data_IF_810840579131
#
_entry.id   IF_810840579131
#
_cell.length_a   1.000
_cell.length_b   1.000
_cell.length_c   1.000
_cell.angle_alpha   90.00
_cell.angle_beta   90.00
_cell.angle_gamma   90.00
#
_symmetry.space_group_name_H-M   'P 1'
#
loop_
_entity.id
_entity.type
_entity.pdbx_description
1 polymer ?
#
# COMPACT_ATOMS: atom_id res chain seq x y z
N UNK A 1 80.22 60.00 -5.70
CA UNK A 1 80.71 58.45 -4.89
C UNK A 1 79.64 57.61 -5.20
N UNK A 2 80.09 56.78 -5.71
CA UNK A 2 79.32 55.29 -5.76
C UNK A 2 77.98 54.89 -5.55
N UNK A 3 77.30 54.96 -7.26
CA UNK A 3 75.93 54.13 -7.46
C UNK A 3 76.36 52.25 -7.72
N UNK A 4 75.50 52.37 -6.54
CA UNK A 4 74.93 50.64 -6.66
C UNK A 4 73.70 50.16 -7.14
N UNK A 5 73.94 50.17 -8.28
CA UNK A 5 72.63 49.26 -9.33
C UNK A 5 72.22 48.17 -9.01
N UNK A 6 70.98 47.92 -8.16
CA UNK A 6 70.67 46.36 -7.49
C UNK A 6 70.03 46.33 -8.64
N UNK A 7 70.20 44.65 -9.39
CA UNK A 7 69.11 44.11 -10.32
C UNK A 7 68.27 43.24 -9.56
N UNK A 8 67.06 43.67 -8.99
CA UNK A 8 66.22 42.75 -8.67
C UNK A 8 64.82 43.24 -9.17
N UNK A 9 64.92 42.23 -10.35
CA UNK A 9 63.46 42.36 -11.55
C UNK A 9 62.92 41.67 -12.01
N UNK A 10 63.37 40.70 -11.79
CA UNK A 10 63.49 39.22 -12.62
C UNK A 10 63.01 38.12 -12.65
N UNK A 11 62.98 37.81 -11.09
CA UNK A 11 62.43 36.35 -10.26
C UNK A 11 61.38 36.25 -10.20
N UNK A 12 60.47 37.40 -9.64
CA UNK A 12 59.66 37.44 -8.61
C UNK A 12 58.14 37.26 -9.55
N UNK A 13 58.18 37.85 -11.43
CA UNK A 13 57.16 37.12 -12.10
C UNK A 13 56.82 35.72 -12.51
N UNK A 14 57.60 34.69 -12.51
CA UNK A 14 57.93 32.97 -12.57
C UNK A 14 56.96 32.46 -11.49
N UNK A 15 56.83 33.25 -10.52
CA UNK A 15 56.90 31.94 -8.97
C UNK A 15 54.74 33.07 -8.96
N UNK A 16 54.38 33.89 -9.48
CA UNK A 16 52.92 33.91 -9.22
C UNK A 16 51.95 33.42 -10.55
N UNK A 17 52.80 33.03 -11.65
CA UNK A 17 51.70 31.91 -12.79
C UNK A 17 52.07 30.54 -12.26
N UNK A 18 52.83 29.80 -11.26
CA UNK A 18 53.18 28.86 -10.78
C UNK A 18 51.95 28.26 -9.68
N UNK A 19 51.62 29.82 -9.09
CA UNK A 19 50.28 29.43 -7.86
C UNK A 19 48.92 28.95 -8.54
N UNK A 20 48.56 29.88 -9.86
CA UNK A 20 47.52 30.05 -10.05
C UNK A 20 46.94 28.91 -10.72
N UNK A 21 47.90 28.25 -11.19
CA UNK A 21 47.82 26.45 -11.84
C UNK A 21 47.17 25.44 -10.94
N UNK A 22 47.59 25.82 -9.49
CA UNK A 22 46.90 24.63 -8.58
C UNK A 22 45.76 24.83 -7.74
N UNK A 23 44.98 25.82 -7.97
CA UNK A 23 43.55 25.81 -8.03
C UNK A 23 42.21 25.38 -8.92
N UNK A 24 42.84 25.48 -9.63
CA UNK A 24 41.71 25.02 -11.03
C UNK A 24 41.65 23.49 -11.29
N UNK A 25 42.17 22.72 -10.34
CA UNK A 25 41.60 21.31 -10.16
C UNK A 25 41.43 20.75 -9.68
N UNK A 26 40.16 20.81 -8.94
CA UNK A 26 39.11 19.22 -8.42
C UNK A 26 37.87 20.12 -8.42
N UNK A 27 37.36 20.38 -9.48
CA UNK A 27 35.82 19.94 -9.96
C UNK A 27 35.85 18.56 -10.47
N UNK A 28 35.91 17.44 -9.09
CA UNK A 28 35.59 16.65 -9.77
C UNK A 28 33.79 16.41 -9.52
N UNK A 29 33.71 16.56 -10.66
CA UNK A 29 32.42 16.51 -11.17
C UNK A 29 31.92 15.07 -10.13
N UNK A 30 31.43 14.83 -9.30
CA UNK A 30 30.76 13.25 -8.26
C UNK A 30 29.95 12.81 -9.22
N UNK A 31 30.66 11.83 -10.44
CA UNK A 31 29.97 10.86 -10.78
C UNK A 31 29.11 9.85 -9.86
N UNK A 32 27.76 10.47 -10.36
CA UNK A 32 26.65 9.55 -9.10
C UNK A 32 27.97 7.99 -9.26
N UNK A 33 28.26 7.64 -8.09
CA UNK A 33 28.66 6.32 -8.00
C UNK A 33 27.28 5.41 -8.38
N UNK A 34 27.72 3.98 -9.34
CA UNK A 34 26.95 3.36 -10.13
C UNK A 34 25.95 2.61 -8.71
N UNK A 35 26.72 2.51 -7.40
CA UNK A 35 25.98 1.43 -6.74
C UNK A 35 25.21 2.44 -5.79
N UNK A 36 25.21 3.84 -5.74
CA UNK A 36 24.41 5.16 -4.47
C UNK A 36 23.27 4.47 -4.54
N UNK A 37 22.58 3.80 -6.06
CA UNK A 37 21.58 3.95 -6.25
C UNK A 37 20.63 2.74 -5.27
N UNK A 38 21.36 1.98 -5.54
CA UNK A 38 21.24 0.73 -5.18
C UNK A 38 21.28 0.71 -3.44
N UNK A 39 22.65 1.52 -3.34
CA UNK A 39 22.51 1.58 -1.32
C UNK A 39 21.67 2.18 -0.80
N UNK A 40 21.05 3.15 -1.32
CA UNK A 40 20.26 4.31 -0.95
C UNK A 40 18.43 3.46 -0.90
N UNK A 41 18.66 2.89 -2.14
CA UNK A 41 17.02 1.86 -1.80
C UNK A 41 17.15 0.84 -0.83
N UNK A 42 18.34 0.02 -0.55
CA UNK A 42 18.13 -0.42 0.89
C UNK A 42 17.99 0.18 1.65
N UNK A 43 18.49 1.73 2.04
CA UNK A 43 18.35 2.34 2.77
C UNK A 43 16.64 2.96 3.19
N UNK A 44 16.05 3.26 1.85
CA UNK A 44 14.71 3.29 1.47
C UNK A 44 14.04 2.24 2.58
N UNK A 45 14.59 1.09 1.66
CA UNK A 45 13.62 -0.62 2.00
C UNK A 45 13.26 -0.58 3.38
N UNK A 46 14.77 -0.76 4.25
CA UNK A 46 14.68 -0.66 5.63
C UNK A 46 14.17 0.39 6.37
N UNK A 47 13.84 1.58 5.97
CA UNK A 47 13.50 2.85 6.91
C UNK A 47 12.06 2.36 6.53
N UNK A 48 11.13 2.23 5.14
CA UNK A 48 9.69 1.59 5.64
C UNK A 48 9.10 0.09 6.38
N UNK A 49 10.21 -0.84 6.12
CA UNK A 49 9.88 -1.86 7.48
C UNK A 49 10.03 -1.31 8.65
N UNK A 50 11.37 -0.26 9.32
CA UNK A 50 11.14 -0.24 10.22
C UNK A 50 9.84 1.30 10.69
N UNK A 51 9.22 1.74 10.07
CA UNK A 51 8.04 2.41 10.30
C UNK A 51 8.52 3.79 9.84
N UNK A 52 9.63 4.70 9.19
CA UNK A 52 10.20 5.89 9.03
C UNK A 52 10.23 6.09 7.64
N UNK A 53 8.46 6.62 7.27
CA UNK A 53 8.64 6.97 5.93
C UNK A 53 8.58 7.88 5.50
N UNK A 54 9.15 9.01 6.70
CA UNK A 54 10.02 10.27 6.43
C UNK A 54 11.27 10.25 5.94
N UNK A 55 12.10 9.00 6.27
CA UNK A 55 13.26 8.99 5.93
C UNK A 55 13.34 8.15 4.71
N UNK A 56 12.82 7.35 4.39
CA UNK A 56 12.10 6.69 2.73
C UNK A 56 12.47 7.74 1.94
N UNK A 57 11.02 8.56 2.32
CA UNK A 57 10.92 9.78 0.97
C UNK A 57 12.08 10.97 1.02
N UNK A 58 12.79 10.96 1.83
CA UNK A 58 14.05 12.13 1.73
C UNK A 58 14.68 11.01 0.77
N UNK A 59 15.20 9.86 1.32
CA UNK A 59 16.34 9.18 0.25
C UNK A 59 15.59 8.97 -0.56
N UNK A 60 14.58 8.65 -1.10
CA UNK A 60 13.67 8.28 -2.59
C UNK A 60 13.69 9.40 -3.31
N UNK A 61 13.41 10.63 -2.81
CA UNK A 61 13.60 11.94 -3.38
C UNK A 61 14.83 12.77 -3.77
N UNK A 62 15.63 11.98 -3.06
CA UNK A 62 17.28 12.75 -3.61
C UNK A 62 18.14 11.54 -4.83
N UNK A 63 16.90 10.22 -5.07
CA UNK A 63 17.84 9.32 -5.82
C UNK A 63 16.71 9.87 -7.49
N UNK A 64 15.48 10.35 -7.12
CA UNK A 64 14.68 11.06 -7.92
C UNK A 64 15.00 11.88 -8.73
N UNK A 65 15.82 13.02 -7.86
CA UNK A 65 16.57 14.06 -8.29
C UNK A 65 17.52 13.91 -9.63
N UNK A 66 18.80 12.90 -9.40
CA UNK A 66 19.27 12.30 -10.63
C UNK A 66 18.69 11.08 -11.53
N UNK A 67 18.00 10.57 -10.64
CA UNK A 67 16.82 9.54 -11.93
C UNK A 67 15.73 9.59 -11.85
N UNK A 68 15.52 10.10 -12.01
CA UNK A 68 13.75 10.65 -12.38
C UNK A 68 12.50 9.75 -12.86
N UNK A 69 13.11 8.66 -13.70
CA UNK A 69 12.53 7.56 -14.26
C UNK A 69 12.82 5.74 -13.39
N UNK A 70 13.78 6.50 -12.21
CA UNK A 70 13.77 5.20 -11.46
C UNK A 70 12.62 4.63 -11.13
N UNK A 71 12.02 3.39 -11.25
CA UNK A 71 10.75 2.48 -11.17
C UNK A 71 10.56 2.32 -9.43
N UNK A 72 12.00 1.78 -8.60
CA UNK A 72 11.69 1.26 -7.79
C UNK A 72 11.90 2.47 -6.99
N UNK A 73 12.89 3.57 -6.92
CA UNK A 73 12.53 4.77 -6.41
C UNK A 73 11.17 5.44 -6.50
N UNK A 74 10.16 5.32 -7.43
CA UNK A 74 9.13 5.57 -7.25
C UNK A 74 7.81 5.22 -6.41
N UNK A 75 8.10 3.93 -6.68
CA UNK A 75 7.46 2.75 -5.79
C UNK A 75 7.57 3.47 -4.32
N UNK A 76 8.83 3.21 -4.06
CA UNK A 76 9.31 3.62 -2.79
C UNK A 76 8.99 4.87 -1.95
N UNK A 77 8.96 5.69 -3.25
CA UNK A 77 8.36 7.14 -2.64
C UNK A 77 6.86 7.09 -2.14
N UNK A 78 5.80 6.42 -3.37
CA UNK A 78 5.06 5.93 -3.02
C UNK A 78 4.25 4.94 -2.11
N UNK A 79 5.34 4.24 -1.72
CA UNK A 79 5.12 3.04 -0.27
C UNK A 79 4.99 4.47 0.78
N UNK A 80 6.56 5.49 1.28
CA UNK A 80 6.31 6.10 1.60
C UNK A 80 5.37 7.34 2.08
N UNK A 81 4.85 7.91 1.38
CA UNK A 81 4.01 8.71 1.02
C UNK A 81 2.36 8.30 1.51
N UNK A 82 2.15 6.74 0.92
CA UNK A 82 0.88 6.34 1.68
C UNK A 82 1.16 5.82 2.96
N UNK A 83 1.73 5.94 3.76
CA UNK A 83 2.68 5.21 5.01
C UNK A 83 2.50 6.95 5.92
N UNK A 84 2.54 8.14 5.07
CA UNK A 84 2.29 9.82 5.40
C UNK A 84 1.32 10.14 5.44
N UNK A 85 0.31 9.08 5.47
CA UNK A 85 -1.32 9.49 5.26
C UNK A 85 -1.26 10.45 4.09
N UNK A 86 -0.63 10.69 2.82
CA UNK A 86 -0.27 11.55 1.57
C UNK A 86 -1.14 10.91 0.76
N UNK A 87 -2.05 10.50 0.48
CA UNK A 87 -2.41 9.69 -0.26
C UNK A 87 -2.43 10.25 -2.06
N UNK A 88 -2.35 11.66 -2.54
CA UNK A 88 -3.22 12.03 -3.44
C UNK A 88 -1.36 12.01 -4.12
N UNK A 89 -0.07 12.48 -3.44
CA UNK A 89 1.14 12.36 -3.65
C UNK A 89 1.59 10.69 -4.08
N UNK A 90 1.26 9.75 -2.86
CA UNK A 90 1.80 8.73 -3.59
C UNK A 90 0.84 8.21 -5.15
N UNK A 91 -0.04 8.61 -4.92
CA UNK A 91 -1.10 8.07 -6.50
C UNK A 91 0.00 8.38 -7.43
N UNK A 92 0.84 9.62 -7.54
CA UNK A 92 1.44 10.07 -8.50
C UNK A 92 2.25 9.59 -8.64
N UNK A 93 3.17 9.31 -7.96
CA UNK A 93 4.66 8.39 -7.74
C UNK A 93 4.50 7.09 -8.22
N UNK A 94 2.79 6.30 -8.01
CA UNK A 94 2.78 5.34 -9.00
C UNK A 94 2.10 5.91 -10.37
N UNK A 95 1.76 6.42 -10.51
CA UNK A 95 1.45 6.86 -11.75
C UNK A 95 2.73 6.95 -12.71
N UNK A 96 3.35 7.59 -12.23
CA UNK A 96 4.67 7.92 -12.47
C UNK A 96 5.73 6.80 -12.80
N UNK A 97 5.79 5.68 -12.04
CA UNK A 97 6.33 4.43 -12.02
C UNK A 97 5.82 3.85 -13.28
N UNK A 98 3.96 3.41 -13.45
CA UNK A 98 3.33 2.85 -13.96
C UNK A 98 3.92 4.34 -15.63
N UNK A 99 3.92 5.52 -15.92
CA UNK A 99 4.28 5.45 -17.18
C UNK A 99 5.73 4.93 -17.51
N UNK A 100 6.57 4.99 -16.62
CA UNK A 100 7.85 4.23 -17.39
C UNK A 100 7.88 3.12 -17.49
N UNK A 101 7.09 1.85 -16.72
CA UNK A 101 7.04 0.31 -16.63
C UNK A 101 5.29 0.26 -16.38
N UNK A 102 4.84 0.13 -17.47
CA UNK A 102 3.23 0.03 -17.34
C UNK A 102 2.47 -1.47 -16.72
N UNK A 103 3.49 -2.42 -16.39
CA UNK A 103 3.12 -3.47 -15.73
C UNK A 103 3.82 -3.88 -14.73
N UNK A 104 4.20 -2.63 -14.15
CA UNK A 104 4.59 -2.79 -12.78
C UNK A 104 3.62 -3.19 -11.32
N UNK A 105 3.78 -4.55 -11.39
CA UNK A 105 2.28 -5.22 -10.21
C UNK A 105 2.40 -4.66 -8.99
N UNK A 106 3.21 -4.31 -8.49
CA UNK A 106 3.29 -2.75 -7.02
C UNK A 106 2.58 -1.82 -7.11
N UNK A 107 3.03 -0.99 -8.14
CA UNK A 107 2.22 0.33 -8.57
C UNK A 107 0.69 0.34 -8.91
N UNK A 108 0.53 -0.59 -9.66
CA UNK A 108 -1.14 -1.47 -9.50
C UNK A 108 -1.56 -1.55 -8.52
N UNK A 109 -1.13 -1.87 -7.52
CA UNK A 109 -1.41 -2.87 -6.06
C UNK A 109 -1.87 -1.65 -5.68
N UNK A 110 -0.63 -0.77 -5.33
CA UNK A 110 -0.66 1.23 -4.72
C UNK A 110 -1.87 1.68 -5.21
N UNK A 111 -2.08 1.64 -6.44
CA UNK A 111 -2.91 2.67 -7.03
C UNK A 111 -4.38 2.16 -6.34
N UNK A 112 -4.65 0.59 -6.99
CA UNK A 112 -6.20 0.39 -6.19
C UNK A 112 -5.98 0.18 -4.97
N UNK A 113 -5.24 0.22 -4.05
CA UNK A 113 -5.62 0.25 -2.41
C UNK A 113 -6.03 1.91 -2.45
N UNK A 114 -5.38 2.54 -2.52
CA UNK A 114 -5.40 3.78 -2.65
C UNK A 114 -7.10 4.12 -2.86
N UNK A 115 -7.15 3.89 -4.19
CA UNK A 115 -8.71 4.10 -4.83
C UNK A 115 -9.73 3.40 -3.84
N UNK A 116 -9.31 2.22 -3.18
CA UNK A 116 -10.18 1.82 -2.73
C UNK A 116 -10.50 2.55 -1.28
N UNK A 117 -9.64 3.19 -0.53
CA UNK A 117 -9.77 3.69 0.56
C UNK A 117 -10.57 5.23 0.21
N UNK A 118 -10.78 5.48 -0.80
CA UNK A 118 -11.43 6.33 -1.48
C UNK A 118 -12.88 6.61 -1.80
N UNK A 119 -12.87 5.44 -1.93
CA UNK A 119 -14.32 5.03 -2.37
C UNK A 119 -14.10 4.50 -4.16
N UNK A 120 -13.14 5.23 -4.63
CA UNK A 120 -12.95 5.37 -6.10
C UNK A 120 -12.54 3.83 -6.73
N UNK A 121 -14.11 2.32 -6.28
CA UNK A 121 -14.29 1.03 -6.61
C UNK A 121 -13.71 1.07 -8.33
N UNK A 122 -14.50 1.46 -9.01
CA UNK A 122 -14.43 1.09 -10.52
C UNK A 122 -12.88 2.00 -10.93
N UNK A 123 -11.63 2.73 -10.43
CA UNK A 123 -10.95 2.47 -11.12
C UNK A 123 -9.86 1.29 -10.30
N UNK A 124 -10.05 1.28 -9.15
CA UNK A 124 -9.30 0.63 -8.43
C UNK A 124 -9.39 -1.02 -8.53
N UNK A 125 -10.60 -1.61 -9.41
CA UNK A 125 -11.14 -2.76 -10.45
C UNK A 125 -9.98 -2.72 -11.46
N UNK A 126 -10.39 -1.65 -12.08
CA UNK A 126 -9.36 -1.73 -13.28
C UNK A 126 -7.90 -1.82 -12.93
N UNK A 127 -7.65 -1.08 -11.96
CA UNK A 127 -5.89 -1.66 -11.60
C UNK A 127 -5.75 -2.97 -11.02
N UNK A 128 -6.82 -3.52 -10.34
CA UNK A 128 -6.32 -4.73 -9.89
C UNK A 128 -6.56 -5.96 -10.69
N UNK A 129 -7.62 -5.47 -12.17
CA UNK A 129 -8.00 -6.33 -13.13
C UNK A 129 -6.80 -6.40 -13.67
N UNK A 130 -5.86 -5.59 -14.03
CA UNK A 130 -4.88 -5.20 -14.98
C UNK A 130 -3.53 -5.93 -14.26
N UNK A 131 -3.62 -5.50 -12.90
CA UNK A 131 -2.72 -6.65 -12.29
C UNK A 131 -2.78 -8.04 -12.17
N UNK A 132 -4.08 -8.68 -11.89
CA UNK A 132 -4.15 -10.23 -12.88
C UNK A 132 -3.96 -10.88 -14.17
N UNK A 133 -3.94 -9.61 -14.85
CA UNK A 133 -3.17 -10.44 -16.13
C UNK A 133 -1.97 -10.34 -16.05
N UNK A 134 -0.79 -9.76 -15.33
CA UNK A 134 0.29 -9.87 -14.90
C UNK A 134 0.67 -11.36 -13.98
N UNK A 135 -0.20 -11.18 -12.91
CA UNK A 135 -0.38 -12.10 -11.64
C UNK A 135 -1.13 -13.05 -11.53
N UNK A 136 -1.70 -14.07 -12.34
CA UNK A 136 -2.95 -14.84 -12.13
C UNK A 136 -3.84 -14.87 -10.59
N UNK A 137 -2.92 -15.41 -10.39
CA UNK A 137 -3.07 -15.48 -8.83
C UNK A 137 -2.40 -15.46 -7.36
N UNK A 138 -2.55 -13.81 -7.47
CA UNK A 138 -2.39 -13.11 -6.67
C UNK A 138 -2.87 -12.99 -5.72
N UNK A 139 -3.01 -13.33 -4.91
CA UNK A 139 -4.09 -13.48 -3.83
C UNK A 139 -4.95 -12.27 -3.41
N UNK A 140 -4.17 -11.00 -2.91
CA UNK A 140 -4.11 -10.18 -2.66
C UNK A 140 -5.05 -9.25 -3.58
N UNK A 141 -4.39 -8.58 -4.44
CA UNK A 141 -5.58 -8.45 -6.04
C UNK A 141 -6.80 -9.24 -6.12
N UNK A 142 -6.88 -10.45 -6.18
CA UNK A 142 -8.18 -10.95 -6.23
C UNK A 142 -8.72 -10.76 -5.04
N UNK A 143 -8.70 -10.31 -4.10
CA UNK A 143 -9.04 -10.60 -2.65
C UNK A 143 -9.80 -8.58 -2.78
N UNK A 144 -9.10 -7.79 -2.90
CA UNK A 144 -9.21 -6.54 -3.41
C UNK A 144 -10.24 -5.73 -4.41
N UNK A 145 -9.68 -6.65 -5.73
CA UNK A 145 -11.07 -6.99 -7.11
C UNK A 145 -12.31 -7.38 -6.68
N UNK A 146 -12.46 -8.33 -5.33
CA UNK A 146 -13.68 -8.97 -4.72
C UNK A 146 -14.58 -7.69 -3.76
N UNK A 147 -13.49 -7.02 -2.88
CA UNK A 147 -13.96 -5.81 -2.98
C UNK A 147 -14.42 -4.39 -3.33
N UNK A 148 -13.84 -4.20 -4.69
CA UNK A 148 -13.79 -3.39 -5.33
C UNK A 148 -15.27 -3.61 -5.78
N UNK A 149 -15.87 -5.06 -6.44
CA UNK A 149 -16.98 -4.90 -7.08
C UNK A 149 -17.89 -4.86 -6.17
N UNK A 150 -17.73 -5.51 -4.95
CA UNK A 150 -19.08 -5.65 -3.72
C UNK A 150 -19.38 -3.97 -3.23
N UNK A 151 -18.12 -3.58 -3.38
CA UNK A 151 -18.30 -1.51 -3.56
C UNK A 151 -19.14 -0.94 -4.33
N UNK A 152 -18.81 -1.45 -5.69
CA UNK A 152 -20.24 -1.37 -6.75
C UNK A 152 -21.39 -1.74 -6.75
N UNK A 153 -21.79 -2.98 -5.75
CA UNK A 153 -22.94 -3.59 -5.46
C UNK A 153 -23.08 -4.81 -6.48
N UNK A 154 -21.79 -4.94 -7.20
CA UNK A 154 -21.60 -6.30 -7.90
C UNK A 154 -21.21 -7.83 -7.35
N UNK A 155 -21.60 -7.88 -6.30
CA UNK A 155 -21.96 -8.94 -5.18
C UNK A 155 -21.52 -10.32 -5.65
N UNK A 156 -22.97 -10.66 -6.74
CA UNK A 156 -22.11 -12.07 -7.51
C UNK A 156 -20.61 -12.08 -7.70
N UNK A 157 -20.03 -11.23 -9.07
CA UNK A 157 -19.17 -10.99 -9.17
C UNK A 157 -17.86 -10.97 -8.15
N UNK A 158 -17.81 -10.35 -6.87
CA UNK A 158 -17.35 -10.60 -6.30
C UNK A 158 -16.78 -11.66 -5.39
N UNK A 159 -17.95 -12.49 -5.14
CA UNK A 159 -18.17 -13.62 -4.59
C UNK A 159 -17.86 -15.26 -5.49
N UNK A 160 -17.93 -14.42 -6.94
CA UNK A 160 -16.75 -15.41 -7.70
C UNK A 160 -15.55 -15.03 -7.65
N UNK A 161 -14.74 -14.20 -7.20
CA UNK A 161 -13.39 -13.99 -7.21
C UNK A 161 -12.79 -14.26 -5.81
N UNK A 162 -13.90 -13.91 -4.70
CA UNK A 162 -13.46 -14.75 -3.40
C UNK A 162 -13.26 -16.06 -3.71
N UNK A 163 -14.35 -16.95 -4.22
CA UNK A 163 -14.32 -18.38 -4.35
C UNK A 163 -13.82 -18.60 -5.38
N UNK A 164 -12.72 -17.60 -6.12
CA UNK A 164 -11.78 -18.44 -6.66
C UNK A 164 -10.14 -18.18 -5.89
N UNK A 165 -10.33 -17.56 -5.10
CA UNK A 165 -9.13 -17.19 -4.19
C UNK A 165 -8.85 -18.63 -3.38
N UNK A 166 -10.31 -18.74 -2.69
CA UNK A 166 -10.26 -19.28 -1.58
C UNK A 166 -10.04 -21.25 -2.32
N UNK A 167 -10.08 -21.50 -4.07
CA UNK A 167 -9.80 -22.46 -4.19
C UNK A 167 -8.14 -22.71 -4.33
N UNK A 168 -7.88 -21.65 -4.10
CA UNK A 168 -6.12 -21.15 -4.22
C UNK A 168 -5.47 -21.49 -2.74
N UNK A 169 -5.78 -20.85 -2.39
CA UNK A 169 -5.95 -20.58 -0.66
C UNK A 169 -6.92 -20.74 0.08
N UNK A 170 -7.17 -21.93 0.22
CA UNK A 170 -8.61 -22.57 1.39
C UNK A 170 -8.14 -21.95 2.78
N UNK A 171 -7.21 -21.05 3.48
CA UNK A 171 -7.24 -21.15 4.49
C UNK A 171 -7.14 -19.55 4.65
N UNK A 172 -7.47 -18.56 3.27
CA UNK A 172 -7.66 -17.17 3.54
C UNK A 172 -8.47 -16.55 4.08
N UNK A 173 -8.51 -16.06 5.47
CA UNK A 173 -9.26 -15.75 6.32
C UNK A 173 -10.04 -14.42 5.63
N UNK A 174 -9.44 -13.55 5.13
CA UNK A 174 -9.68 -12.43 4.39
C UNK A 174 -10.85 -12.79 3.41
N UNK A 175 -10.38 -13.49 2.68
CA UNK A 175 -11.23 -13.56 1.53
C UNK A 175 -12.75 -14.41 2.01
N UNK A 176 -12.33 -15.51 2.93
CA UNK A 176 -13.29 -16.32 3.60
C UNK A 176 -14.55 -15.01 4.09
N UNK A 177 -13.93 -14.27 4.86
CA UNK A 177 -14.43 -12.98 5.66
C UNK A 177 -15.76 -12.10 4.78
N UNK A 178 -14.65 -11.68 3.23
CA UNK A 178 -15.39 -10.76 2.39
C UNK A 178 -16.27 -11.19 1.82
N UNK A 179 -16.13 -12.62 1.32
CA UNK A 179 -16.88 -13.62 0.98
C UNK A 179 -18.44 -13.47 1.48
N UNK A 180 -18.30 -14.05 2.83
CA UNK A 180 -19.70 -13.72 3.72
C UNK A 180 -20.23 -12.54 3.90
N UNK A 181 -19.20 -11.69 3.65
CA UNK A 181 -20.02 -10.24 4.03
C UNK A 181 -20.83 -9.67 3.18
N UNK A 182 -20.13 -10.08 1.34
CA UNK A 182 -20.91 -9.96 0.53
C UNK A 182 -22.00 -10.82 -0.19
N UNK A 183 -22.23 -11.90 0.62
CA UNK A 183 -23.39 -12.77 0.55
C UNK A 183 -24.14 -12.15 1.71
N UNK A 184 -24.22 -11.66 2.30
CA UNK A 184 -25.04 -11.19 3.55
C UNK A 184 -25.86 -9.67 2.98
N UNK A 185 -25.05 -9.29 2.10
CA UNK A 185 -25.22 -7.72 1.53
C UNK A 185 -25.84 -8.25 0.42
N UNK A 186 -25.67 -9.39 -0.13
CA UNK A 186 -26.74 -10.14 -1.51
C UNK A 186 -27.57 -11.14 -1.00
N UNK A 187 -28.07 -10.26 0.09
CA UNK A 187 -29.77 -11.23 0.77
C UNK A 187 -28.75 -12.72 0.85
N UNK A 188 -27.92 -13.40 0.83
CA UNK A 188 -27.75 -15.05 1.27
C UNK A 188 -27.22 -14.87 2.52
N UNK A 189 -27.64 -14.30 3.43
CA UNK A 189 -27.53 -14.28 4.81
C UNK A 189 -27.26 -15.32 5.66
N UNK A 190 -28.24 -16.41 4.97
CA UNK A 190 -27.84 -18.05 5.51
C UNK A 190 -26.44 -18.65 4.90
N UNK A 191 -26.18 -18.67 3.33
CA UNK A 191 -24.83 -18.56 3.15
C UNK A 191 -23.65 -18.28 3.77
N UNK A 192 -23.81 -17.08 4.03
CA UNK A 192 -22.92 -16.60 4.87
C UNK A 192 -22.39 -16.64 6.44
N UNK A 193 -23.96 -17.50 7.26
CA UNK A 193 -23.61 -17.97 8.10
C UNK A 193 -23.37 -19.48 8.61
N UNK A 194 -23.23 -19.83 7.37
CA UNK A 194 -22.78 -21.94 7.26
C UNK A 194 -21.17 -21.39 6.90
N UNK A 195 -21.26 -20.38 6.18
CA UNK A 195 -19.19 -20.38 5.94
C UNK A 195 -18.24 -19.95 7.06
N UNK A 196 -19.21 -18.90 7.77
CA UNK A 196 -18.48 -17.80 8.84
C UNK A 196 -18.43 -18.92 10.05
N UNK A 197 -19.48 -19.80 10.47
CA UNK A 197 -19.86 -20.52 11.69
C UNK A 197 -18.39 -21.41 12.06
N UNK A 198 -18.55 -22.27 11.07
CA UNK A 198 -17.10 -23.01 11.56
C UNK A 198 -15.53 -22.38 11.93
N UNK A 199 -15.23 -21.44 11.32
CA UNK A 199 -14.45 -20.98 11.69
C UNK A 199 -14.48 -19.70 13.19
N UNK A 200 -15.20 -19.27 13.22
CA UNK A 200 -15.71 -18.44 14.64
C UNK A 200 -16.13 -19.21 15.42
N UNK A 201 -16.23 -20.43 15.89
CA UNK A 201 -16.47 -21.48 16.54
C UNK A 201 -15.38 -21.99 17.34
N UNK A 202 -13.95 -22.11 16.33
CA UNK A 202 -12.66 -22.61 16.41
C UNK A 202 -12.40 -21.75 18.25
N UNK A 203 -11.64 -22.66 18.94
CA UNK A 203 -11.20 -22.26 20.01
C UNK A 203 -9.67 -21.17 20.12
N UNK A 204 -9.56 -20.56 18.82
CA UNK A 204 -8.50 -19.71 18.17
C UNK A 204 -9.14 -18.72 17.51
N UNK A 205 -10.32 -18.86 17.42
CA UNK A 205 -11.42 -17.69 16.82
C UNK A 205 -11.25 -16.19 17.33
N UNK A 206 -10.92 -15.13 16.61
CA UNK A 206 -10.95 -14.27 17.01
C UNK A 206 -12.33 -13.18 17.20
N UNK A 207 -12.22 -12.41 18.48
CA UNK A 207 -13.37 -11.41 18.60
C UNK A 207 -14.21 -10.95 17.14
N UNK A 208 -13.11 -10.56 16.12
CA UNK A 208 -13.19 -9.95 14.62
C UNK A 208 -13.97 -11.05 13.91
N UNK A 209 -13.70 -12.64 13.96
CA UNK A 209 -14.52 -13.52 13.64
C UNK A 209 -15.93 -13.52 13.81
N UNK A 210 -16.34 -13.84 15.24
CA UNK A 210 -17.19 -13.82 15.97
C UNK A 210 -18.21 -12.04 15.60
N UNK A 211 -17.70 -11.39 15.50
CA UNK A 211 -18.80 -10.78 15.10
C UNK A 211 -19.19 -10.42 13.58
N UNK A 212 -18.25 -11.12 12.95
CA UNK A 212 -18.84 -11.09 11.29
C UNK A 212 -19.73 -12.09 11.72
N UNK A 213 -19.68 -13.00 11.89
CA UNK A 213 -20.86 -14.24 12.31
C UNK A 213 -22.12 -13.84 13.20
N UNK A 214 -22.25 -13.28 13.82
CA UNK A 214 -23.13 -12.27 14.76
C UNK A 214 -24.16 -11.23 13.60
N UNK A 215 -23.11 -10.40 12.61
CA UNK A 215 -23.54 -9.83 11.46
C UNK A 215 -24.48 -10.58 10.47
N UNK A 216 -23.64 -11.64 10.49
CA UNK A 216 -24.38 -12.77 9.20
C UNK A 216 -25.60 -13.07 9.85
N UNK A 217 -25.90 -13.96 11.46
CA UNK A 217 -26.80 -14.01 12.05
C UNK A 217 -27.98 -13.06 12.16
N UNK A 218 -27.71 -11.71 12.17
CA UNK A 218 -28.55 -10.77 12.23
C UNK A 218 -29.47 -10.61 10.96
N UNK A 219 -28.18 -10.57 9.99
CA UNK A 219 -29.10 -10.51 8.77
C UNK A 219 -29.73 -11.57 8.09
N UNK A 220 -29.43 -12.94 8.98
CA UNK A 220 -30.68 -14.00 8.61
C UNK A 220 -31.61 -14.20 9.45
N UNK A 221 -32.26 -13.47 10.37
CA UNK A 221 -33.05 -13.03 11.37
C UNK A 221 -32.63 -13.98 12.96
N UNK A 222 -31.38 -14.71 12.84
CA UNK A 222 -30.71 -15.62 13.98
C UNK A 222 -30.55 -14.67 15.12
N UNK A 223 -31.18 -13.27 15.77
CA UNK A 223 -30.79 -12.44 16.65
C UNK A 223 -30.61 -13.08 17.86
N UNK A 224 -31.30 -13.97 18.44
CA UNK A 224 -30.62 -14.49 19.35
C UNK A 224 -29.37 -15.10 19.45
N UNK A 225 -29.40 -16.29 18.75
CA UNK A 225 -28.04 -16.47 18.36
C UNK A 225 -26.75 -15.64 18.00
N UNK A 226 -26.87 -14.72 17.65
CA UNK A 226 -25.76 -13.36 17.32
C UNK A 226 -25.65 -12.34 18.68
N UNK A 227 -26.65 -12.56 19.74
CA UNK A 227 -26.15 -11.85 20.78
C UNK A 227 -25.83 -13.04 21.68
N UNK A 228 -25.79 -14.06 21.31
CA UNK A 228 -24.82 -15.23 22.28
C UNK A 228 -23.60 -15.00 21.55
N UNK A 229 -23.35 -15.20 20.77
CA UNK A 229 -21.79 -15.14 19.69
C UNK A 229 -21.34 -14.01 20.56
N UNK A 230 -21.78 -12.84 20.74
CA UNK A 230 -21.60 -11.57 20.95
C UNK A 230 -20.79 -11.16 22.33
N UNK A 231 -21.79 -12.02 23.58
CA UNK A 231 -21.51 -12.03 24.79
C UNK A 231 -20.08 -12.51 25.26
N UNK A 232 -19.57 -13.34 24.25
CA UNK A 232 -18.33 -14.03 24.59
C UNK A 232 -17.34 -13.30 24.50
N UNK A 233 -17.64 -11.91 23.95
CA UNK A 233 -16.50 -11.11 23.61
C UNK A 233 -16.94 -9.86 24.53
N UNK A 234 -18.32 -9.39 24.40
CA UNK A 234 -18.70 -7.98 24.82
C UNK A 234 -19.22 -7.96 26.04
N UNK A 235 -19.75 -6.82 26.64
CA UNK A 235 -20.54 -6.95 27.74
C UNK A 235 -21.65 -6.87 27.39
N UNK A 236 -23.23 -7.11 27.86
CA UNK A 236 -24.43 -6.95 27.51
C UNK A 236 -25.31 -5.62 26.93
N UNK A 237 -24.25 -4.54 27.12
CA UNK A 237 -24.76 -3.19 26.85
C UNK A 237 -23.75 -2.98 25.47
N UNK A 238 -22.65 -3.77 25.17
CA UNK A 238 -21.88 -3.14 24.39
C UNK A 238 -22.60 -4.47 22.88
N UNK A 239 -23.20 -5.63 23.48
CA UNK A 239 -23.15 -6.28 22.57
C UNK A 239 -25.09 -6.48 22.31
N UNK A 240 -25.90 -5.75 23.01
CA UNK A 240 -27.22 -4.94 22.10
C UNK A 240 -26.76 -3.53 21.07
N UNK A 241 -25.53 -2.56 22.06
CA UNK A 241 -25.72 -1.75 20.65
C UNK A 241 -24.84 -1.89 19.53
N UNK A 242 -24.09 -3.38 19.59
CA UNK A 242 -23.56 -3.89 18.30
C UNK A 242 -24.53 -4.50 17.22
N UNK A 243 -25.50 -4.66 17.77
CA UNK A 243 -26.39 -5.96 17.69
C UNK A 243 -28.02 -4.67 16.83
N UNK A 244 -28.12 -3.44 17.68
CA UNK A 244 -29.20 -2.69 16.91
C UNK A 244 -27.99 -1.96 15.68
N UNK A 245 -27.05 -1.59 15.25
CA UNK A 245 -26.17 -1.16 14.70
C UNK A 245 -26.47 -2.27 13.30
N UNK A 246 -26.15 -3.59 13.63
CA UNK A 246 -26.33 -4.68 12.32
C UNK A 246 -27.97 -4.73 12.09
N UNK A 247 -28.56 -4.44 12.60
CA UNK A 247 -30.01 -4.36 12.42
C UNK A 247 -30.16 -3.31 11.73
N UNK A 248 -29.75 -2.13 11.73
CA UNK A 248 -29.99 -1.05 10.95
C UNK A 248 -29.20 -1.25 9.43
N UNK A 249 -28.09 -1.25 9.25
CA UNK A 249 -27.95 -2.48 8.20
C UNK A 249 -28.80 -2.83 7.00
N UNK A 250 -29.44 -3.95 7.93
CA UNK A 250 -30.39 -4.47 7.02
C UNK A 250 -31.62 -3.55 6.37
N UNK A 251 -32.16 -2.85 7.99
CA UNK A 251 -32.86 -2.10 6.90
C UNK A 251 -32.74 -0.71 5.85
N UNK A 252 -31.60 -0.21 5.92
CA UNK A 252 -30.81 0.37 4.89
C UNK A 252 -31.19 -0.07 3.54
N UNK A 253 -31.02 -1.13 2.92
CA UNK A 253 -30.98 -1.85 1.90
C UNK A 253 -32.25 -2.37 1.07
N UNK A 254 -33.56 -1.99 2.20
CA UNK A 254 -34.63 -2.24 1.69
C UNK A 254 -35.36 -0.71 1.44
#
# INVERSE_FOLDING_TARGET
>A
MNQITTKSGLIDRWLLCGLVWLLAGCSIGDRPDPNSGIAGMNVADAALDGGMPQTALNVTSSILESQPHNVIALLRQGDALAQLNQPDAAMESYRRALAVAPATAAALLGLGRLELSRGDAADAEHHFAKLLTITPNDGVAMNNLGVALDLQGRHEAAQAEYAKLLRIQPGNRSASVNQALSLSLSGQADRSVALLRGPATRPDATPRMRQDLAVALTLSGNTREATQVLLTDLSPSDAAAALAGYQALDAAEK
#
